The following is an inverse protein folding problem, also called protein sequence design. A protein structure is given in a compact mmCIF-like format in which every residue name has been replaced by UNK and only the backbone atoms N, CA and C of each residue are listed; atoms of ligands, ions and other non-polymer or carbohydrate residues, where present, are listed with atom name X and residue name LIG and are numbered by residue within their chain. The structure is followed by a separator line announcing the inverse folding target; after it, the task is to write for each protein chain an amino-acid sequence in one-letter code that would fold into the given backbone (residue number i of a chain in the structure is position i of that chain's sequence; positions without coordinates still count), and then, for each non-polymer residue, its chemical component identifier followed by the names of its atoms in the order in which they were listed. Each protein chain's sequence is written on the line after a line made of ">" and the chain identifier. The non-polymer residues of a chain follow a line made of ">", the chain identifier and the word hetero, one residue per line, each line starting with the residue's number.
data_IF_992554590588
#
_entry.id   IF_992554590588
#
_cell.length_a   1.000
_cell.length_b   1.000
_cell.length_c   1.000
_cell.angle_alpha   90.00
_cell.angle_beta   90.00
_cell.angle_gamma   90.00
#
_symmetry.space_group_name_H-M   'P 1'
#
loop_
_entity.id
_entity.type
_entity.pdbx_description
1 polymer ?
#
# COMPACT_ATOMS: atom_id res chain seq x y z
N UNK A 1 1.98 5.54 -12.44
CA UNK A 1 1.43 6.19 -11.47
C UNK A 1 -0.01 6.60 -11.60
N UNK A 2 -0.81 6.31 -10.81
CA UNK A 2 -2.17 7.24 -10.98
C UNK A 2 -1.96 8.41 -9.90
N UNK A 3 -1.38 8.54 -8.96
CA UNK A 3 -1.56 9.60 -8.23
C UNK A 3 -0.44 8.98 -7.14
N UNK A 4 -0.18 9.91 -6.08
CA UNK A 4 0.69 9.60 -5.33
C UNK A 4 -0.10 9.74 -3.68
N UNK A 5 0.13 8.99 -3.10
CA UNK A 5 -0.82 9.13 -1.46
C UNK A 5 0.30 8.91 -0.15
N UNK A 6 -0.10 9.79 0.72
CA UNK A 6 0.62 9.82 1.93
C UNK A 6 -0.03 9.20 2.70
N UNK A 7 0.05 7.89 3.60
CA UNK A 7 -0.27 7.26 4.71
C UNK A 7 -0.45 8.45 6.35
N UNK A 8 -2.09 8.15 6.35
CA UNK A 8 -2.05 8.76 8.10
C UNK A 8 -2.12 7.92 8.77
N UNK A 9 -2.64 6.74 8.83
CA UNK A 9 -2.44 6.14 9.95
C UNK A 9 -0.94 4.79 9.96
N UNK A 10 -0.98 3.96 11.06
CA UNK A 10 -0.15 2.78 10.72
C UNK A 10 -0.91 1.77 10.49
N UNK A 11 -0.51 0.98 9.73
CA UNK A 11 -1.25 -0.41 9.36
C UNK A 11 0.06 -1.29 9.46
N UNK A 12 -0.61 -2.33 10.11
CA UNK A 12 0.35 -3.63 10.93
C UNK A 12 -0.63 -4.95 10.45
N UNK A 13 -0.17 -5.78 9.53
CA UNK A 13 -0.71 -7.07 9.21
C UNK A 13 -0.12 -8.59 9.27
N UNK A 14 -0.39 -9.73 9.30
CA UNK A 14 -0.22 -10.64 9.41
C UNK A 14 0.54 -11.03 8.13
N UNK A 15 1.66 -11.39 7.83
CA UNK A 15 2.69 -11.05 6.23
C UNK A 15 1.75 -12.67 5.35
N UNK A 16 0.95 -13.14 5.79
CA UNK A 16 0.26 -14.35 5.25
C UNK A 16 -0.56 -14.29 4.35
N UNK A 17 -1.59 -12.84 4.28
CA UNK A 17 -2.17 -12.43 4.13
C UNK A 17 -2.02 -11.75 2.54
N UNK A 18 -2.81 -12.44 1.25
CA UNK A 18 -2.49 -12.29 -0.06
C UNK A 18 -3.56 -12.00 -0.62
N UNK A 19 -4.20 -11.06 -1.69
CA UNK A 19 -5.06 -11.21 -2.71
C UNK A 19 -4.51 -10.96 -4.20
N UNK A 20 -5.22 -11.32 -4.93
CA UNK A 20 -4.67 -12.19 -6.58
C UNK A 20 -3.59 -11.64 -6.90
N UNK A 21 -2.84 -12.32 -5.40
CA UNK A 21 -1.34 -12.91 -5.64
C UNK A 21 -0.14 -11.81 -5.34
N UNK A 22 -0.86 -10.45 -4.61
CA UNK A 22 -0.18 -9.22 -3.76
C UNK A 22 -0.04 -9.34 -2.41
N UNK A 23 0.86 -8.68 -1.67
CA UNK A 23 1.08 -9.07 -0.38
C UNK A 23 -0.22 -7.62 0.34
N UNK A 24 -0.32 -7.59 1.37
CA UNK A 24 -1.00 -6.25 2.01
C UNK A 24 0.71 -5.66 2.35
N UNK A 25 0.36 -4.20 2.06
CA UNK A 25 1.60 -3.58 2.28
C UNK A 25 1.28 -2.78 4.10
N UNK A 26 2.52 -3.57 4.36
CA UNK A 26 2.27 -2.40 6.68
C UNK A 26 2.55 -1.24 5.89
N UNK A 27 2.28 -0.37 6.72
CA UNK A 27 3.09 1.25 6.90
C UNK A 27 2.96 2.15 7.94
N UNK A 28 4.35 2.64 7.86
CA UNK A 28 3.62 3.70 9.41
C UNK A 28 2.94 5.17 8.93
N UNK A 29 2.64 6.09 9.46
CA UNK A 29 1.99 7.04 8.84
C UNK A 29 2.94 8.17 8.33
N UNK A 30 2.88 9.09 7.18
CA UNK A 30 3.40 9.39 6.22
C UNK A 30 4.68 9.14 5.21
N UNK A 31 4.64 7.40 5.11
CA UNK A 31 4.84 6.98 4.09
C UNK A 31 4.48 7.20 2.80
N UNK A 32 5.36 7.05 1.80
CA UNK A 32 4.78 7.70 0.43
C UNK A 32 4.71 6.55 -0.62
N UNK A 33 3.26 6.57 -1.12
CA UNK A 33 3.42 5.45 -1.88
C UNK A 33 2.75 6.00 -3.28
N UNK A 34 3.33 5.43 -4.90
CA UNK A 34 2.79 5.35 -5.85
C UNK A 34 1.82 4.19 -6.06
N UNK A 35 0.58 5.17 -6.10
CA UNK A 35 -0.83 4.22 -6.43
C UNK A 35 -0.73 3.71 -7.96
N UNK A 36 -0.97 2.72 -8.14
CA UNK A 36 -0.79 1.97 -9.70
C UNK A 36 -2.41 1.39 -10.03
N UNK A 37 -2.92 1.08 -9.67
CA UNK A 37 -4.00 0.61 -9.50
C UNK A 37 -5.21 0.44 -8.46
N UNK A 38 -6.49 0.36 -8.81
CA UNK A 38 -7.06 0.14 -7.78
C UNK A 38 -8.51 -0.77 -7.77
N UNK A 39 -8.65 -1.73 -6.87
CA UNK A 39 -9.85 -2.39 -6.86
C UNK A 39 -10.69 -2.27 -5.04
N UNK A 40 -12.20 -1.70 -5.52
CA UNK A 40 -12.79 -1.37 -4.42
C UNK A 40 -12.28 -0.65 -3.67
N UNK A 41 -12.32 -0.38 -2.52
CA UNK A 41 -11.60 -0.11 -1.02
C UNK A 41 -10.02 0.06 -1.20
N UNK A 42 -9.55 -0.77 -2.33
CA UNK A 42 -8.17 -1.44 -2.25
C UNK A 42 -7.53 -1.01 -3.23
N UNK A 43 -5.76 -0.19 -3.05
CA UNK A 43 -4.97 1.05 -3.72
C UNK A 43 -3.65 -0.78 -4.16
N UNK A 44 -3.75 -0.93 -4.98
CA UNK A 44 -2.63 -1.54 -5.18
C UNK A 44 -0.75 -0.55 -5.76
N UNK A 45 -0.11 -0.46 -4.72
CA UNK A 45 1.08 0.41 -4.75
C UNK A 45 2.12 -0.09 -4.01
N UNK A 46 3.25 0.43 -4.97
CA UNK A 46 4.47 0.48 -4.24
C UNK A 46 4.53 1.79 -3.51
N UNK A 47 5.22 1.13 -2.01
CA UNK A 47 6.16 2.26 -1.31
C UNK A 47 7.02 3.01 -1.78
N UNK A 48 7.53 4.00 -2.03
CA UNK A 48 9.29 5.05 -2.38
C UNK A 48 9.70 4.63 -1.34
N UNK A 49 9.66 4.79 0.00
CA UNK A 49 10.54 4.47 0.74
C UNK A 49 10.72 3.37 1.34
N UNK A 50 10.21 2.24 0.26
CA UNK A 50 11.32 0.81 0.35
C UNK A 50 11.56 0.61 -1.05
N UNK A 51 13.52 0.29 -0.73
CA UNK A 51 13.99 0.06 -1.83
C UNK A 51 13.79 -1.17 -2.02
N UNK A 52 13.34 -2.43 -1.64
CA UNK A 52 12.85 -4.00 -1.97
C UNK A 52 11.91 -3.34 -3.47
N UNK A 53 10.93 -2.24 -3.03
CA UNK A 53 10.55 -1.67 -4.59
C UNK A 53 8.85 -3.01 -4.15
N UNK A 54 8.74 -3.77 -3.33
CA UNK A 54 7.31 -3.98 -3.29
C UNK A 54 6.52 -3.25 -3.51
N UNK A 55 5.55 -4.46 -4.43
CA UNK A 55 3.90 -3.90 -4.77
C UNK A 55 3.16 -4.59 -4.32
N UNK A 56 1.98 -4.33 -3.36
CA UNK A 56 1.16 -4.87 -2.52
C UNK A 56 -0.23 -4.04 -2.30
N UNK A 57 -1.18 -4.40 -1.70
CA UNK A 57 -2.35 -3.83 -1.80
C UNK A 57 -2.22 -2.56 0.07
N UNK A 58 -3.19 -1.46 -0.15
CA UNK A 58 -2.98 -0.45 0.52
C UNK A 58 -4.31 0.09 0.71
N UNK A 59 -5.04 0.11 1.92
CA UNK A 59 -6.47 0.66 2.27
C UNK A 59 -6.47 2.22 2.04
N UNK A 60 -7.53 2.24 1.37
CA UNK A 60 -7.53 3.96 0.77
C UNK A 60 -8.24 4.99 2.17
N UNK A 61 -8.75 4.36 2.88
CA UNK A 61 -9.13 5.09 4.00
C UNK A 61 -8.39 5.26 5.20
N UNK A 62 -6.98 4.82 5.13
CA UNK A 62 -5.61 5.26 5.47
C UNK A 62 -4.76 6.33 5.28
N UNK A 63 -5.43 7.00 4.25
CA UNK A 63 -4.93 8.12 3.05
C UNK A 63 -5.92 9.02 3.46
#
# INVERSE_FOLDING_TARGET
>A
VLFLAASLFEFNIAHDRREAGFPYLRYVPGEVFDVIAQKGELWLAKNQDDSSGQIGWIWEKHF
#
